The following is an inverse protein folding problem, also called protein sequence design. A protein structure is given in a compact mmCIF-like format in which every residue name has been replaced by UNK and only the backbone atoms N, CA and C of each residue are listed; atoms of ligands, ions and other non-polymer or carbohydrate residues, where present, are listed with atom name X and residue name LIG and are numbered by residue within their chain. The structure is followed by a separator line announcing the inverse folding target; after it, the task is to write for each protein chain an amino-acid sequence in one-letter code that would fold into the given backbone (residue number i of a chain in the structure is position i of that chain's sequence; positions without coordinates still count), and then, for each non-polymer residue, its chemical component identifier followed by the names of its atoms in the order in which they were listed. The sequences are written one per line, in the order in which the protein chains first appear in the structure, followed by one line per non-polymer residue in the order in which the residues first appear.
data_IF_473736080490
#
_entry.id   IF_473736080490
#
_cell.length_a   1.000
_cell.length_b   1.000
_cell.length_c   1.000
_cell.angle_alpha   90.00
_cell.angle_beta   90.00
_cell.angle_gamma   90.00
#
_symmetry.space_group_name_H-M   'P 1'
#
loop_
_entity.id
_entity.type
_entity.pdbx_description
1 polymer ?
#
# COMPACT_ATOMS: atom_id res chain seq x y z
N UNK A 1 17.79 -25.57 0.84
CA UNK A 1 16.96 -25.91 0.20
C UNK A 1 15.63 -24.74 0.34
N UNK A 2 14.89 -25.02 -1.17
CA UNK A 2 13.85 -24.26 -1.86
C UNK A 2 12.76 -24.70 -1.52
N UNK A 3 12.17 -24.53 -0.28
CA UNK A 3 10.55 -24.60 0.27
C UNK A 3 9.59 -24.09 0.26
N UNK A 4 9.02 -24.16 -0.97
CA UNK A 4 7.67 -23.84 -1.03
C UNK A 4 6.44 -24.66 -0.61
N UNK A 5 6.55 -24.72 0.55
CA UNK A 5 5.32 -25.42 1.99
C UNK A 5 5.04 -27.02 1.63
N UNK A 6 5.81 -27.65 0.96
CA UNK A 6 6.00 -29.10 0.20
C UNK A 6 6.82 -30.13 1.26
N UNK A 7 7.84 -28.90 0.93
CA UNK A 7 9.42 -29.96 1.86
C UNK A 7 9.59 -30.08 3.16
N UNK A 8 8.11 -30.03 3.84
CA UNK A 8 8.69 -29.49 5.61
C UNK A 8 8.12 -30.47 6.17
N UNK A 9 7.49 -31.53 5.46
CA UNK A 9 7.23 -33.02 6.09
C UNK A 9 8.11 -34.26 6.06
N UNK A 10 8.88 -34.30 6.76
CA UNK A 10 9.99 -35.36 7.02
C UNK A 10 11.28 -35.11 7.25
N UNK A 11 11.68 -33.66 6.57
CA UNK A 11 13.07 -33.40 6.91
C UNK A 11 13.42 -32.44 8.24
N UNK A 12 14.00 -32.77 8.71
CA UNK A 12 14.38 -32.40 9.90
C UNK A 12 15.72 -31.43 9.29
N UNK A 13 14.67 -30.00 8.90
CA UNK A 13 15.95 -28.91 8.44
C UNK A 13 16.59 -27.85 9.88
N UNK A 14 17.57 -28.84 10.58
CA UNK A 14 18.42 -28.05 11.38
C UNK A 14 19.24 -27.07 10.65
N UNK A 15 19.39 -26.06 11.01
CA UNK A 15 20.75 -24.71 10.25
C UNK A 15 19.90 -24.45 8.84
N UNK A 16 19.06 -23.56 9.11
CA UNK A 16 18.53 -22.99 7.34
C UNK A 16 19.35 -21.93 7.95
N UNK A 17 20.53 -21.41 6.92
CA UNK A 17 21.03 -20.24 5.97
C UNK A 17 20.20 -19.37 5.69
N UNK A 18 19.68 -19.50 4.28
CA UNK A 18 18.61 -18.43 4.01
C UNK A 18 17.36 -18.64 3.46
N UNK A 19 16.26 -17.51 3.57
CA UNK A 19 14.97 -18.02 3.78
C UNK A 19 14.73 -17.20 2.55
N UNK A 20 14.25 -17.51 1.29
CA UNK A 20 13.43 -16.73 0.05
C UNK A 20 12.26 -16.78 0.16
N UNK A 21 11.49 -15.60 0.18
CA UNK A 21 10.49 -14.98 0.06
C UNK A 21 10.20 -14.85 -1.39
N UNK A 22 9.73 -15.97 -2.29
CA UNK A 22 9.18 -15.62 -3.76
C UNK A 22 7.92 -14.72 -3.64
N UNK A 23 6.95 -15.35 -2.99
CA UNK A 23 5.43 -13.78 -2.49
C UNK A 23 5.96 -13.57 -1.44
N UNK A 24 5.43 -11.91 -1.20
CA UNK A 24 5.41 -11.44 -0.04
C UNK A 24 3.99 -12.10 0.54
N UNK A 25 4.27 -12.34 1.98
CA UNK A 25 2.79 -12.61 2.74
C UNK A 25 2.15 -11.80 2.66
N UNK A 26 0.53 -12.23 3.28
CA UNK A 26 -0.94 -11.62 3.46
C UNK A 26 -0.40 -10.69 4.68
N UNK A 27 0.51 -10.53 5.31
CA UNK A 27 0.79 -9.76 6.51
C UNK A 27 2.04 -9.57 6.64
N UNK A 28 3.18 -8.75 8.10
CA UNK A 28 4.20 -8.47 7.94
C UNK A 28 4.42 -9.81 9.31
N UNK A 29 3.48 -10.14 10.18
CA UNK A 29 4.05 -11.12 11.02
C UNK A 29 3.94 -12.45 10.44
N UNK A 30 3.46 -13.09 9.50
CA UNK A 30 3.84 -13.79 8.53
C UNK A 30 5.36 -14.28 8.08
N UNK A 31 5.60 -12.83 7.58
CA UNK A 31 7.08 -12.29 7.07
C UNK A 31 7.88 -12.39 8.46
N UNK A 32 7.78 -11.75 9.44
CA UNK A 32 8.72 -11.89 10.40
C UNK A 32 8.43 -13.46 10.81
N UNK A 33 7.55 -14.73 10.95
CA UNK A 33 7.75 -15.86 11.10
C UNK A 33 8.13 -16.85 10.18
N UNK A 34 8.69 -16.15 8.72
CA UNK A 34 9.10 -16.80 7.96
C UNK A 34 10.55 -16.41 8.07
N UNK A 35 11.09 -15.51 7.96
CA UNK A 35 12.33 -15.17 8.27
C UNK A 35 13.03 -15.55 9.30
N UNK A 36 12.38 -16.15 10.38
CA UNK A 36 12.78 -16.45 12.12
C UNK A 36 12.58 -17.97 12.00
N UNK A 37 13.00 -18.19 10.37
CA UNK A 37 13.26 -20.03 10.40
C UNK A 37 14.61 -19.96 9.84
N UNK A 38 15.53 -19.01 9.50
CA UNK A 38 16.80 -18.59 9.85
C UNK A 38 17.75 -17.78 11.14
N UNK A 39 18.65 -17.46 10.81
CA UNK A 39 19.47 -16.70 11.98
C UNK A 39 19.68 -17.35 13.64
N UNK A 40 18.46 -18.54 13.83
CA UNK A 40 18.64 -18.96 15.30
C UNK A 40 19.94 -18.90 15.55
N UNK A 41 19.76 -19.17 17.13
CA UNK A 41 21.35 -19.19 18.19
C UNK A 41 22.71 -18.22 17.61
N UNK A 42 22.09 -17.47 17.77
CA UNK A 42 23.65 -16.74 17.69
C UNK A 42 23.98 -16.70 15.67
N UNK A 43 23.06 -17.64 15.15
CA UNK A 43 23.79 -17.64 13.80
C UNK A 43 23.59 -16.88 13.03
N UNK A 44 24.44 -16.41 11.59
CA UNK A 44 24.03 -15.52 10.91
C UNK A 44 22.78 -16.33 9.53
N UNK A 45 21.80 -15.42 9.44
CA UNK A 45 20.83 -16.10 8.38
C UNK A 45 20.52 -14.49 7.69
N UNK A 46 20.21 -15.48 6.12
CA UNK A 46 19.93 -13.79 5.32
C UNK A 46 18.25 -14.53 4.67
N UNK A 47 17.35 -13.29 4.68
CA UNK A 47 16.23 -13.10 4.08
C UNK A 47 16.46 -12.42 2.97
N UNK A 48 15.58 -13.17 1.65
CA UNK A 48 15.33 -12.28 0.55
C UNK A 48 14.39 -12.58 0.04
N UNK A 49 14.01 -11.58 -0.21
CA UNK A 49 11.98 -11.20 -0.55
C UNK A 49 12.09 -10.35 -1.98
N UNK A 50 11.03 -10.94 -2.71
CA UNK A 50 10.44 -10.39 -4.12
C UNK A 50 9.73 -9.47 -3.74
N UNK A 51 9.77 -8.03 -3.71
CA UNK A 51 8.34 -7.57 -3.44
C UNK A 51 8.20 -6.83 -4.97
N UNK A 52 6.65 -6.74 -5.05
CA UNK A 52 6.20 -6.46 -6.73
C UNK A 52 5.19 -4.80 -5.56
N UNK A 53 4.86 -4.75 -6.64
CA UNK A 53 3.87 -3.29 -7.04
C UNK A 53 2.64 -3.62 -6.14
N UNK A 54 2.28 -5.29 -6.40
CA UNK A 54 0.68 -5.80 -6.00
C UNK A 54 0.60 -6.09 -4.48
N UNK A 55 2.23 -5.90 -3.81
CA UNK A 55 1.96 -5.67 -2.27
C UNK A 55 2.20 -4.62 -1.57
N UNK A 56 2.09 -3.24 -2.65
CA UNK A 56 2.37 -1.69 -2.18
C UNK A 56 1.69 -1.69 -1.08
N UNK A 57 0.28 -2.13 -0.62
CA UNK A 57 -0.49 -2.06 0.80
C UNK A 57 0.39 -2.49 1.94
N UNK A 58 1.01 -3.27 1.50
CA UNK A 58 1.99 -4.27 2.94
C UNK A 58 3.24 -3.39 2.80
N UNK A 59 3.75 -1.84 1.66
CA UNK A 59 5.18 -1.43 2.02
C UNK A 59 5.27 -0.90 3.18
N UNK A 60 4.44 -0.74 4.01
CA UNK A 60 4.56 0.69 4.74
C UNK A 60 5.20 -0.28 6.32
N UNK A 61 4.35 -1.55 6.21
CA UNK A 61 4.73 -2.34 7.46
C UNK A 61 5.82 -3.46 7.10
N UNK A 62 6.32 -3.36 5.86
CA UNK A 62 7.87 -3.90 5.69
C UNK A 62 8.44 -2.91 6.41
N UNK A 63 8.43 -1.74 5.87
CA UNK A 63 9.62 -0.77 6.05
C UNK A 63 9.88 -0.26 7.31
N UNK A 64 8.70 -0.66 7.98
CA UNK A 64 8.88 -0.15 9.77
C UNK A 64 9.60 -1.29 10.19
N UNK A 65 9.34 -2.77 9.55
CA UNK A 65 9.88 -4.25 10.34
C UNK A 65 11.60 -3.59 9.59
N UNK A 66 11.39 -3.68 8.50
CA UNK A 66 13.33 -3.01 7.45
C UNK A 66 14.17 -2.01 9.05
N UNK A 67 13.21 -0.77 9.36
CA UNK A 67 14.12 -0.16 10.27
C UNK A 67 13.82 -0.50 11.50
N UNK A 68 13.31 -1.41 12.04
CA UNK A 68 13.49 -1.32 13.59
C UNK A 68 14.66 -2.26 13.38
N UNK A 69 14.74 -3.19 12.54
CA UNK A 69 15.87 -4.08 12.28
C UNK A 69 17.46 -3.37 12.01
N UNK A 70 16.95 -2.21 12.17
CA UNK A 70 18.76 -1.31 11.62
C UNK A 70 18.83 -2.18 9.98
N UNK A 71 18.33 -2.21 9.59
CA UNK A 71 18.83 -2.92 7.68
C UNK A 71 18.38 -1.95 6.73
N UNK A 72 19.27 -1.65 5.48
CA UNK A 72 19.50 -0.89 4.78
C UNK A 72 18.11 -1.27 3.97
N UNK A 73 17.53 -0.37 3.73
CA UNK A 73 15.88 0.10 2.92
C UNK A 73 16.17 0.43 1.98
N UNK A 74 15.81 -0.36 0.85
CA UNK A 74 16.05 -0.26 -0.75
C UNK A 74 14.91 1.17 -1.27
N UNK A 75 15.54 2.17 -1.70
CA UNK A 75 14.99 3.55 -2.16
C UNK A 75 13.96 3.02 -3.08
N UNK A 76 13.39 2.39 -4.12
CA UNK A 76 12.11 1.70 -4.29
C UNK A 76 11.36 1.46 -3.30
N UNK A 77 11.19 0.19 -2.17
CA UNK A 77 10.94 0.16 -2.09
C UNK A 77 10.42 1.22 -0.46
N UNK A 78 11.05 2.16 -0.28
CA UNK A 78 11.11 3.56 -0.03
C UNK A 78 10.07 4.19 -1.02
N UNK A 79 10.45 4.68 -2.08
CA UNK A 79 9.03 5.35 -2.87
C UNK A 79 7.96 4.72 -3.21
N UNK A 80 7.76 3.36 -2.98
CA UNK A 80 6.44 2.66 -3.18
C UNK A 80 5.66 2.94 -2.24
N UNK A 81 5.97 2.80 -0.29
CA UNK A 81 5.74 3.48 0.64
C UNK A 81 4.72 5.11 0.39
N UNK A 82 5.63 5.93 -0.48
CA UNK A 82 5.07 7.39 -0.37
C UNK A 82 4.13 7.47 -1.56
N UNK A 83 4.37 6.29 -2.17
CA UNK A 83 2.83 6.28 -3.69
C UNK A 83 2.04 5.40 -2.98
N UNK A 84 2.01 4.62 -2.21
CA UNK A 84 0.73 3.99 -2.23
C UNK A 84 -0.25 4.41 -1.11
N UNK A 85 -0.13 5.63 -0.94
CA UNK A 85 -1.07 6.33 -0.36
C UNK A 85 -1.67 7.31 -0.64
N UNK A 86 -2.05 6.92 -2.21
CA UNK A 86 -2.50 8.40 -2.78
C UNK A 86 -3.08 8.16 -4.02
N UNK A 87 -4.47 7.36 -3.94
CA UNK A 87 -5.75 6.99 -4.80
C UNK A 87 -6.71 7.25 -4.58
N UNK A 88 -7.66 7.43 -3.31
CA UNK A 88 -8.89 7.23 -2.86
C UNK A 88 -9.16 8.68 -2.08
N UNK A 89 -9.11 10.03 -2.76
CA UNK A 89 -9.19 11.07 -2.13
C UNK A 89 -11.46 10.80 -2.47
N UNK A 90 -11.12 10.74 -1.08
CA UNK A 90 -12.64 10.95 0.12
C UNK A 90 -12.42 12.31 0.25
N UNK A 91 -13.36 13.04 -1.03
CA UNK A 91 -13.59 14.51 -0.77
C UNK A 91 -14.91 14.50 -0.38
N UNK A 92 -15.01 15.02 1.08
CA UNK A 92 -16.44 15.00 1.46
C UNK A 92 -17.28 16.11 1.17
N UNK A 93 -18.54 15.68 0.87
CA UNK A 93 -19.54 16.34 0.96
C UNK A 93 -19.09 17.69 1.75
N UNK A 94 -19.22 19.07 0.61
CA UNK A 94 -19.41 20.23 1.11
C UNK A 94 -20.24 21.49 0.33
N UNK A 95 -21.15 21.61 0.94
CA UNK A 95 -22.02 22.73 0.42
C UNK A 95 -21.34 24.16 1.00
N UNK A 96 -20.86 24.37 -0.38
CA UNK A 96 -20.10 26.43 -0.13
C UNK A 96 -20.41 26.98 -1.49
N UNK A 97 -21.27 27.56 -1.25
CA UNK A 97 -21.93 28.14 -2.88
C UNK A 97 -20.81 28.91 -3.47
N UNK A 98 -20.94 29.26 -4.73
CA UNK A 98 -20.47 29.31 -5.94
C UNK A 98 -21.27 30.25 -6.52
N UNK A 99 -22.21 31.79 -6.27
CA UNK A 99 -23.17 32.79 -6.98
C UNK A 99 -22.34 32.35 -8.69
N UNK A 100 -23.46 32.41 -9.62
CA UNK A 100 -23.15 33.11 -10.92
C UNK A 100 -23.91 32.61 -12.26
N UNK A 101 -24.67 33.62 -12.30
CA UNK A 101 -25.48 34.33 -13.40
C UNK A 101 -25.94 32.92 -14.33
N UNK A 102 -27.51 32.91 -14.44
CA UNK A 102 -27.95 32.69 -15.51
C UNK A 102 -29.62 33.87 -15.55
N UNK A 103 -29.11 34.55 -16.92
CA UNK A 103 -29.51 35.47 -17.70
C UNK A 103 -30.93 35.84 -17.25
N UNK A 104 -31.85 36.98 -17.21
CA UNK A 104 -33.48 36.89 -17.83
C UNK A 104 -33.02 38.47 -18.64
N UNK A 105 -32.62 38.77 -19.24
CA UNK A 105 -32.92 39.61 -20.30
C UNK A 105 -33.81 39.13 -21.62
N UNK A 106 -35.01 39.87 -20.78
CA UNK A 106 -36.27 40.11 -22.41
C UNK A 106 -37.16 41.15 -21.46
N UNK A 107 -37.07 41.72 -21.91
CA UNK A 107 -38.06 42.55 -22.31
C UNK A 107 -38.96 43.10 -21.36
N UNK A 108 -38.80 44.69 -21.25
CA UNK A 108 -39.23 45.30 -20.35
C UNK A 108 -39.97 46.44 -21.65
N UNK A 109 -41.11 46.08 -22.10
CA UNK A 109 -41.61 46.82 -23.58
C UNK A 109 -42.81 48.18 -22.14
N UNK A 110 -43.31 49.38 -22.25
CA UNK A 110 -43.49 50.30 -21.61
C UNK A 110 -45.07 50.24 -22.26
N UNK A 111 -46.46 50.17 -21.71
CA UNK A 111 -47.65 50.95 -21.61
C UNK A 111 -48.41 50.57 -23.03
N UNK A 112 -49.85 50.52 -22.96
CA UNK A 112 -50.47 50.75 -23.86
C UNK A 112 -51.87 49.75 -24.15
N UNK A 113 -53.12 49.71 -23.67
CA UNK A 113 -54.33 49.52 -24.53
C UNK A 113 -54.96 48.06 -24.74
N UNK A 114 -56.42 48.14 -24.07
CA UNK A 114 -57.83 48.59 -24.87
C UNK A 114 -58.19 46.38 -25.07
N UNK A 115 -59.03 46.20 -24.05
CA UNK A 115 -60.37 45.95 -24.60
C UNK A 115 -60.10 44.42 -25.48
N UNK A 116 -60.76 43.05 -25.08
CA UNK A 116 -62.61 43.06 -24.83
C UNK A 116 -62.81 41.74 -23.56
#
# INVERSE_FOLDING_TARGET
MVATDVASRGIDVRNITHVLNYDYPNNSEDYIHRIGRTGRAGQHGTAITLFTTDNQKQARDLVNVLQEAKQQIDPRLAEMVRYGGGGGGRGYGGYRGRGGGRANNSNNLPLGNRRW
#
